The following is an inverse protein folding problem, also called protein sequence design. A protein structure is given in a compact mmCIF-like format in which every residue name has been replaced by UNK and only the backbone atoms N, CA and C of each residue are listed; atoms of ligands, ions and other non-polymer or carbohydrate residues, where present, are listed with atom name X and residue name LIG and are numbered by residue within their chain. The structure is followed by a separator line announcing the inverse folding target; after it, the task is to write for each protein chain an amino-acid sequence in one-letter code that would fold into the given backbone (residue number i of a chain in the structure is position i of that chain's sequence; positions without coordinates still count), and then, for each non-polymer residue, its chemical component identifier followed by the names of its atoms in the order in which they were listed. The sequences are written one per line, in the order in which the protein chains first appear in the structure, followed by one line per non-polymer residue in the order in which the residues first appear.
data_IF_559231573344
#
_entry.id   IF_559231573344
#
_cell.length_a   1.000
_cell.length_b   1.000
_cell.length_c   1.000
_cell.angle_alpha   90.00
_cell.angle_beta   90.00
_cell.angle_gamma   90.00
#
_symmetry.space_group_name_H-M   'P 1'
#
loop_
_entity.id
_entity.type
_entity.pdbx_description
1 polymer ?
#
# COMPACT_ATOMS: atom_id res chain seq x y z
N UNK A 1 9.98 1.01 -16.54
CA UNK A 1 10.22 0.77 -15.11
C UNK A 1 9.62 -0.84 -14.50
N UNK A 2 10.41 -1.47 -13.72
CA UNK A 2 10.43 -3.39 -13.09
C UNK A 2 9.12 -2.93 -12.13
N UNK A 3 8.86 -1.56 -11.77
CA UNK A 3 7.49 -1.75 -10.27
C UNK A 3 6.31 -1.63 -11.59
N UNK A 4 6.46 -1.67 -12.90
CA UNK A 4 5.08 -2.21 -13.59
C UNK A 4 5.21 -3.41 -14.41
N UNK A 5 6.33 -4.33 -14.02
CA UNK A 5 6.44 -5.23 -15.15
C UNK A 5 4.62 -6.27 -14.25
N UNK A 6 4.72 -6.65 -15.98
CA UNK A 6 2.79 -7.51 -15.49
C UNK A 6 3.33 -9.02 -14.97
N UNK A 7 4.50 -9.44 -14.55
CA UNK A 7 4.78 -10.51 -14.02
C UNK A 7 5.28 -10.54 -12.49
N UNK A 8 5.35 -9.26 -12.19
CA UNK A 8 5.28 -8.89 -10.51
C UNK A 8 3.96 -9.54 -9.64
N UNK A 9 4.52 -10.30 -8.71
CA UNK A 9 3.41 -10.71 -7.87
C UNK A 9 2.83 -9.19 -7.26
N UNK A 10 1.51 -9.83 -7.10
CA UNK A 10 0.32 -8.59 -6.70
C UNK A 10 0.02 -8.93 -5.61
N UNK A 11 -0.82 -8.31 -5.06
CA UNK A 11 -0.85 -8.38 -3.30
C UNK A 11 -1.55 -9.33 -2.67
N UNK A 12 -2.29 -10.13 -3.66
CA UNK A 12 -2.88 -11.68 -3.16
C UNK A 12 -1.72 -12.37 -3.04
N UNK A 13 -0.94 -12.27 -4.01
CA UNK A 13 0.63 -13.61 -4.23
C UNK A 13 1.30 -13.29 -2.89
N UNK A 14 1.26 -12.05 -2.17
CA UNK A 14 2.37 -12.22 -1.01
C UNK A 14 1.42 -12.23 0.07
N UNK A 15 -0.11 -12.11 0.28
CA UNK A 15 -0.43 -12.33 1.01
C UNK A 15 -0.81 -14.08 1.42
N UNK A 16 -1.18 -14.70 0.14
CA UNK A 16 -1.27 -15.93 0.14
C UNK A 16 0.44 -17.09 0.51
N UNK A 17 1.66 -15.99 0.24
CA UNK A 17 3.06 -16.68 0.72
C UNK A 17 3.25 -16.32 2.09
N UNK A 18 2.85 -15.12 2.52
CA UNK A 18 3.22 -14.81 4.16
C UNK A 18 1.77 -15.32 5.04
N UNK A 19 0.65 -15.32 4.77
CA UNK A 19 -0.46 -15.12 5.96
C UNK A 19 -0.73 -16.69 5.77
N UNK A 20 -1.41 -17.55 6.26
CA UNK A 20 -2.23 -18.24 6.70
C UNK A 20 -3.74 -17.90 6.92
N UNK A 21 -4.59 -19.16 6.41
CA UNK A 21 -6.21 -18.92 6.82
C UNK A 21 -6.70 -17.61 6.49
N UNK A 22 -6.17 -16.72 5.37
CA UNK A 22 -6.89 -15.12 4.67
C UNK A 22 -8.06 -15.68 4.70
N UNK A 23 -8.90 -14.62 5.43
CA UNK A 23 -10.86 -14.39 4.78
C UNK A 23 -10.90 -13.53 4.44
N UNK A 24 -10.95 -13.19 3.06
CA UNK A 24 -11.41 -12.07 2.41
C UNK A 24 -12.71 -11.43 2.94
N UNK A 25 -12.95 -10.17 2.88
CA UNK A 25 -13.79 -9.38 3.40
C UNK A 25 -14.41 -8.34 2.23
N UNK A 26 -15.80 -8.13 1.58
CA UNK A 26 -16.53 -7.66 0.95
C UNK A 26 -16.78 -5.89 1.08
N UNK A 27 -17.26 -5.23 0.32
CA UNK A 27 -17.78 -4.17 0.17
C UNK A 27 -17.71 -3.15 1.27
N UNK A 28 -17.78 -2.05 1.36
CA UNK A 28 -17.71 -1.11 2.05
C UNK A 28 -18.79 -0.38 3.21
N UNK A 29 -20.13 -1.41 3.16
CA UNK A 29 -20.65 -0.68 3.64
C UNK A 29 -21.93 0.17 3.37
N UNK A 30 -21.75 0.87 2.33
CA UNK A 30 -22.01 1.74 2.26
C UNK A 30 -23.05 1.88 0.78
N UNK A 31 -21.67 1.90 -0.33
CA UNK A 31 -22.32 1.63 -1.76
C UNK A 31 -22.26 0.58 -2.30
N UNK A 32 -21.02 -0.39 -2.55
CA UNK A 32 -20.82 -1.94 -2.98
C UNK A 32 -19.24 -1.75 -2.91
N UNK A 33 -18.88 -2.91 -3.62
CA UNK A 33 -18.11 -3.63 -3.39
C UNK A 33 -16.88 -3.09 -4.55
N UNK A 34 -15.31 -2.96 -3.89
CA UNK A 34 -14.20 -2.55 -5.10
C UNK A 34 -13.46 -3.70 -5.69
N UNK A 35 -13.14 -4.19 -6.45
CA UNK A 35 -12.23 -5.51 -7.06
C UNK A 35 -10.81 -4.80 -6.81
N UNK A 36 -9.98 -3.67 -6.94
CA UNK A 36 -9.08 -2.89 -6.26
C UNK A 36 -8.61 -2.84 -5.11
N UNK A 37 -9.71 -3.23 -4.22
CA UNK A 37 -8.84 -3.47 -2.73
C UNK A 37 -9.60 -4.49 -2.46
N UNK A 38 -8.45 -5.52 -1.87
CA UNK A 38 -8.36 -6.69 -1.21
C UNK A 38 -8.19 -6.58 0.35
N UNK A 39 -8.95 -7.42 0.98
CA UNK A 39 -9.00 -7.26 2.64
C UNK A 39 -9.49 -8.22 3.16
N UNK A 40 -8.97 -8.43 4.28
CA UNK A 40 -9.87 -9.57 5.56
C UNK A 40 -8.65 -9.53 6.53
N UNK A 41 -9.25 -10.43 7.50
CA UNK A 41 -8.32 -11.23 8.16
C UNK A 41 -7.28 -12.47 8.47
N UNK A 42 -6.00 -12.58 8.45
CA UNK A 42 -5.33 -13.86 7.93
C UNK A 42 -4.38 -14.39 9.50
N UNK A 43 -3.64 -15.33 9.77
CA UNK A 43 -2.62 -15.07 10.83
C UNK A 43 -1.90 -15.28 10.03
N UNK A 44 -0.44 -14.88 11.21
CA UNK A 44 0.57 -14.43 11.20
C UNK A 44 1.26 -15.16 12.25
N UNK A 45 2.10 -16.26 12.14
CA UNK A 45 2.43 -17.04 13.00
C UNK A 45 1.88 -17.26 14.49
N UNK A 46 0.29 -17.55 14.09
CA UNK A 46 -0.81 -17.69 15.30
C UNK A 46 -0.95 -16.92 15.76
N UNK A 47 -0.81 -15.52 15.11
CA UNK A 47 -1.58 -14.11 15.62
C UNK A 47 -2.46 -13.35 14.58
N UNK A 48 -3.91 -13.44 15.36
CA UNK A 48 -4.51 -12.99 13.95
C UNK A 48 -4.10 -11.68 13.86
N UNK A 49 -4.09 -11.10 12.18
CA UNK A 49 -3.83 -9.63 11.89
C UNK A 49 -4.74 -9.35 10.65
N UNK A 50 -4.98 -7.60 10.56
CA UNK A 50 -5.80 -7.33 9.62
C UNK A 50 -4.62 -7.17 8.09
N UNK A 51 -5.32 -7.77 7.19
CA UNK A 51 -4.31 -7.43 5.44
C UNK A 51 -5.12 -6.70 4.54
N UNK A 52 -4.65 -6.18 4.32
CA UNK A 52 -5.56 -5.10 3.41
C UNK A 52 -4.58 -4.45 2.01
N UNK A 53 -4.45 -5.07 0.52
CA UNK A 53 -3.66 -4.77 -0.50
C UNK A 53 -4.84 -4.21 -1.71
N UNK A 54 -4.14 -3.20 -2.31
CA UNK A 54 -4.51 -2.93 -3.78
C UNK A 54 -4.23 -3.62 -4.65
N UNK A 55 -5.01 -4.35 -5.28
CA UNK A 55 -5.00 -5.53 -6.24
C UNK A 55 -5.03 -5.25 -7.74
N UNK A 56 -4.00 -5.34 -8.36
CA UNK A 56 -3.58 -6.03 -10.31
C UNK A 56 -4.20 -7.26 -10.60
N UNK A 57 -4.81 -7.10 -11.61
CA UNK A 57 -5.23 -7.90 -12.09
C UNK A 57 -3.75 -8.76 -13.09
N UNK A 58 -3.90 -10.12 -12.84
CA UNK A 58 -3.11 -10.96 -13.42
C UNK A 58 -3.02 -10.95 -15.23
N UNK A 59 -4.22 -10.85 -15.32
CA UNK A 59 -4.26 -10.54 -17.20
C UNK A 59 -5.23 -9.64 -17.84
N UNK A 60 -5.29 -9.25 -18.81
CA UNK A 60 -6.77 -7.74 -18.86
C UNK A 60 -8.01 -8.11 -18.28
N UNK A 61 -8.11 -9.22 -18.72
CA UNK A 61 -9.67 -9.32 -18.24
C UNK A 61 -10.07 -9.06 -16.37
N UNK A 62 -9.11 -9.65 -16.33
CA UNK A 62 -9.10 -9.26 -14.29
C UNK A 62 -8.08 -7.89 -14.35
N UNK A 63 -7.55 -7.68 -14.86
CA UNK A 63 -6.96 -5.80 -14.71
C UNK A 63 -8.31 -5.09 -14.82
N UNK A 64 -9.32 -5.43 -15.64
CA UNK A 64 -10.23 -3.93 -16.33
C UNK A 64 -11.63 -4.50 -14.81
N UNK A 65 -11.66 -5.79 -14.35
CA UNK A 65 -12.40 -6.40 -13.33
C UNK A 65 -11.62 -5.12 -11.88
N UNK A 66 -10.69 -5.45 -11.73
CA UNK A 66 -9.91 -4.38 -10.56
C UNK A 66 -9.55 -3.06 -10.93
N UNK A 67 -9.99 -3.12 -12.06
CA UNK A 67 -9.88 -0.65 -12.41
C UNK A 67 -8.25 -0.68 -12.54
N UNK A 68 -7.56 -1.84 -13.00
CA UNK A 68 -6.51 -1.71 -13.02
C UNK A 68 -5.48 -1.20 -11.79
N UNK A 69 -5.82 -1.78 -10.25
CA UNK A 69 -5.70 -1.28 -9.30
C UNK A 69 -5.67 -0.28 -9.00
N UNK A 70 -6.60 0.75 -9.69
CA UNK A 70 -6.94 1.91 -8.99
C UNK A 70 -8.27 2.02 -8.32
N UNK A 71 -8.43 2.31 -6.93
CA UNK A 71 -9.40 2.31 -6.30
C UNK A 71 -10.22 3.67 -6.47
N UNK A 72 -11.62 2.79 -6.22
CA UNK A 72 -12.67 3.76 -6.57
C UNK A 72 -12.74 4.32 -4.88
N UNK A 73 -14.31 5.46 -4.77
CA UNK A 73 -13.88 5.56 -3.38
C UNK A 73 -14.57 4.50 -1.85
N UNK A 74 -15.63 3.56 -2.77
CA UNK A 74 -15.88 2.74 -1.90
C UNK A 74 -14.78 1.38 -1.63
N UNK A 75 -13.71 1.73 -2.13
CA UNK A 75 -12.63 0.96 -1.93
C UNK A 75 -11.74 0.89 -1.20
N UNK A 76 -11.53 2.35 -0.80
CA UNK A 76 -11.31 3.47 0.75
C UNK A 76 -12.06 2.91 1.40
N UNK A 77 -13.26 3.56 1.05
CA UNK A 77 -14.39 3.31 2.34
C UNK A 77 -14.27 1.65 3.27
N UNK A 78 -13.84 0.78 1.88
CA UNK A 78 -13.96 -0.70 2.67
C UNK A 78 -12.62 -1.14 3.68
N UNK A 79 -11.67 -0.19 2.85
CA UNK A 79 -9.95 -0.19 3.71
C UNK A 79 -10.37 0.25 4.99
N UNK A 80 -10.76 1.45 5.11
CA UNK A 80 -11.09 1.92 6.18
C UNK A 80 -11.85 1.37 7.20
N UNK A 81 -12.76 0.86 6.63
CA UNK A 81 -13.91 -0.42 7.46
C UNK A 81 -13.16 -1.26 8.40
N UNK A 82 -12.16 -2.10 7.58
CA UNK A 82 -11.27 -3.21 8.01
C UNK A 82 -9.85 -2.40 8.89
N UNK A 83 -9.65 -1.49 8.90
CA UNK A 83 -8.73 -0.95 10.11
C UNK A 83 -9.38 -0.82 10.66
N UNK A 84 -10.70 0.03 10.36
CA UNK A 84 -11.05 0.27 12.40
C UNK A 84 -11.95 -0.86 13.06
N UNK A 85 -12.53 -2.10 12.32
CA UNK A 85 -12.70 -3.22 12.52
C UNK A 85 -10.98 -3.83 13.28
N UNK A 86 -10.07 -3.44 12.61
CA UNK A 86 -8.44 -3.92 13.52
C UNK A 86 -8.55 -3.69 14.25
N UNK A 87 -8.74 -2.27 14.90
CA UNK A 87 -8.63 -1.45 15.98
C UNK A 87 -9.27 -1.53 16.91
N UNK A 88 -10.75 -2.18 16.90
CA UNK A 88 -11.44 -2.78 17.76
C UNK A 88 -11.33 -3.99 18.34
N UNK A 89 -10.78 -5.08 17.12
CA UNK A 89 -10.05 -6.28 18.08
C UNK A 89 -8.89 -6.35 18.18
N UNK A 90 -7.80 -5.16 18.43
CA UNK A 90 -6.55 -4.76 18.54
C UNK A 90 -5.87 -5.74 17.39
N UNK A 91 -6.11 -5.53 16.84
CA UNK A 91 -5.21 -6.42 15.41
C UNK A 91 -4.43 -5.51 14.93
N UNK A 92 -3.12 -6.32 14.88
CA UNK A 92 -2.54 -5.41 14.07
C UNK A 92 -3.12 -5.17 12.26
N UNK A 93 -2.14 -4.08 11.43
CA UNK A 93 -2.45 -3.77 10.23
C UNK A 93 -1.32 -4.18 9.28
N UNK A 94 -1.13 -4.97 8.21
CA UNK A 94 -0.70 -4.65 7.16
C UNK A 94 -1.48 -4.29 5.62
N UNK A 95 -0.80 -3.00 5.10
CA UNK A 95 -0.86 -2.94 4.01
C UNK A 95 -0.61 -3.25 2.83
N UNK A 96 -0.21 -3.91 1.65
CA UNK A 96 0.15 -4.22 0.59
C UNK A 96 -0.58 -2.98 -0.44
N UNK A 97 0.32 -2.19 -1.10
CA UNK A 97 0.29 -0.46 -2.05
C UNK A 97 1.03 -1.03 -3.06
N UNK A 98 0.25 -1.02 -3.94
CA UNK A 98 0.50 -1.34 -5.54
C UNK A 98 -0.69 -0.44 -6.49
N UNK A 99 -0.44 0.32 -6.57
CA UNK A 99 -1.61 1.42 -7.03
C UNK A 99 -0.89 2.48 -8.34
N UNK A 100 -1.19 2.38 -9.75
CA UNK A 100 -0.79 4.11 -10.15
C UNK A 100 -1.28 5.36 -9.51
N UNK A 101 -2.54 5.40 -8.71
CA UNK A 101 -3.51 6.07 -8.27
C UNK A 101 -4.87 5.86 -8.19
N UNK A 102 -5.68 6.96 -7.10
CA UNK A 102 -6.85 6.69 -7.39
C UNK A 102 -7.80 6.41 -8.84
N UNK A 103 -8.70 6.12 -8.95
CA UNK A 103 -9.87 6.37 -9.93
C UNK A 103 -10.04 7.53 -10.31
N UNK A 104 -9.73 8.06 -11.26
CA UNK A 104 -10.36 9.57 -11.84
C UNK A 104 -11.69 9.82 -12.56
N UNK A 105 -12.56 8.83 -12.46
CA UNK A 105 -14.00 8.50 -13.42
C UNK A 105 -14.53 9.82 -13.15
N UNK A 106 -15.76 9.92 -13.70
CA UNK A 106 -16.64 10.71 -13.04
C UNK A 106 -17.41 10.02 -11.61
N UNK A 107 -18.25 9.07 -12.13
CA UNK A 107 -18.76 8.04 -10.65
C UNK A 107 -17.80 7.88 -9.70
N UNK A 108 -16.34 8.36 -9.52
CA UNK A 108 -15.66 7.95 -8.29
C UNK A 108 -15.59 10.01 -7.73
N UNK A 109 -16.08 10.65 -8.58
CA UNK A 109 -15.87 12.02 -8.06
C UNK A 109 -17.44 12.49 -7.26
N UNK A 110 -18.38 11.74 -8.41
CA UNK A 110 -20.03 11.52 -7.58
C UNK A 110 -20.12 11.01 -6.17
N UNK A 111 -18.96 10.47 -6.17
CA UNK A 111 -19.00 9.16 -4.61
C UNK A 111 -18.03 9.73 -3.77
N UNK A 112 -17.06 10.61 -4.10
CA UNK A 112 -16.24 11.40 -2.88
C UNK A 112 -15.29 10.70 -2.81
N UNK A 113 -14.49 10.72 -3.92
CA UNK A 113 -12.89 10.21 -4.12
C UNK A 113 -11.88 10.86 -3.20
N UNK A 114 -11.82 11.94 -3.28
CA UNK A 114 -11.42 13.27 -2.60
C UNK A 114 -11.54 12.81 -1.26
N UNK A 115 -12.81 12.78 -0.99
CA UNK A 115 -13.34 13.07 0.73
C UNK A 115 -12.61 11.18 1.12
N UNK A 116 -12.87 10.00 0.38
CA UNK A 116 -12.60 8.94 1.06
C UNK A 116 -11.29 8.89 1.45
N UNK A 117 -10.51 9.38 0.24
CA UNK A 117 -8.98 9.60 0.41
C UNK A 117 -8.35 10.46 1.81
N UNK A 118 -9.01 11.04 2.34
CA UNK A 118 -8.70 12.36 2.86
C UNK A 118 -9.46 11.34 4.56
N UNK A 119 -10.15 11.25 4.16
CA UNK A 119 -10.94 10.38 5.39
C UNK A 119 -9.62 9.26 6.02
N UNK A 120 -9.49 8.33 4.72
CA UNK A 120 -8.32 7.17 5.44
C UNK A 120 -6.93 8.13 5.93
N UNK A 121 -6.82 8.96 5.86
CA UNK A 121 -5.74 9.61 5.65
C UNK A 121 -5.55 10.22 7.49
N UNK A 122 -6.87 10.83 7.68
CA UNK A 122 -7.27 11.07 8.69
C UNK A 122 -7.32 9.86 9.99
N UNK A 123 -8.33 9.19 9.76
CA UNK A 123 -8.40 7.95 10.73
C UNK A 123 -7.32 7.38 10.99
N UNK A 124 -6.09 7.03 9.80
CA UNK A 124 -5.08 6.19 9.79
C UNK A 124 -4.01 6.75 10.80
N UNK A 125 -3.80 8.19 10.74
CA UNK A 125 -3.07 8.91 11.52
C UNK A 125 -3.46 8.55 13.14
N UNK A 126 -4.53 8.31 13.32
CA UNK A 126 -5.33 8.00 15.02
C UNK A 126 -5.42 6.49 15.25
N UNK A 127 -5.17 5.55 14.32
CA UNK A 127 -5.18 4.26 14.39
C UNK A 127 -4.30 3.81 15.70
N UNK A 128 -5.06 2.93 17.17
CA UNK A 128 -4.51 2.37 18.36
C UNK A 128 -3.86 1.29 17.49
N UNK A 129 -3.49 0.58 16.51
CA UNK A 129 -2.72 -0.34 16.53
C UNK A 129 -1.75 -0.59 15.78
N UNK A 130 -0.65 -1.27 15.75
CA UNK A 130 0.70 -1.23 15.01
C UNK A 130 -0.09 -1.48 13.65
N UNK A 131 0.55 -0.09 12.43
CA UNK A 131 0.54 -0.21 11.10
C UNK A 131 1.53 -0.28 10.60
N UNK A 132 1.73 -1.35 9.31
CA UNK A 132 2.97 -1.50 8.63
C UNK A 132 2.60 -1.63 7.37
N UNK A 133 2.43 -0.33 6.40
CA UNK A 133 2.92 -0.43 4.85
C UNK A 133 3.82 -0.73 3.90
N UNK A 134 3.73 -1.76 3.01
CA UNK A 134 4.64 -2.23 1.89
C UNK A 134 4.36 -1.63 0.67
N UNK A 135 5.14 -1.00 0.09
CA UNK A 135 5.05 -0.72 -1.46
C UNK A 135 5.60 -1.85 -1.57
N UNK A 136 5.03 -2.53 -2.57
CA UNK A 136 5.02 -4.09 -3.78
C UNK A 136 5.39 -3.54 -5.17
N UNK A 137 4.82 -2.23 -5.47
CA UNK A 137 5.00 -2.22 -7.36
C UNK A 137 5.00 -0.53 -6.97
N UNK A 138 3.74 -0.32 -7.48
CA UNK A 138 3.37 1.15 -7.71
C UNK A 138 2.79 1.79 -6.82
N UNK A 139 3.58 3.02 -5.97
CA UNK A 139 2.79 4.01 -4.60
C UNK A 139 2.05 5.04 -5.45
N UNK A 140 1.15 5.23 -6.03
CA UNK A 140 1.13 6.74 -6.94
C UNK A 140 0.06 7.33 -5.87
N UNK A 141 0.31 8.67 -5.55
CA UNK A 141 -0.51 9.73 -5.21
C UNK A 141 -1.41 9.07 -4.06
N UNK A 142 -2.54 10.30 -4.12
CA UNK A 142 -3.23 10.13 -2.81
C UNK A 142 -3.75 8.80 -2.61
N UNK A 143 -3.47 8.14 -3.70
CA UNK A 143 -4.05 6.76 -3.56
C UNK A 143 -3.63 5.59 -2.94
N UNK A 144 -1.77 6.15 -3.05
CA UNK A 144 -1.31 5.12 -2.28
C UNK A 144 -1.06 5.24 -0.74
N UNK A 145 -0.92 7.09 -0.92
CA UNK A 145 -1.24 7.42 0.55
C UNK A 145 -2.04 7.15 1.41
N UNK A 146 -3.08 6.73 1.11
CA UNK A 146 -5.03 7.04 1.63
C UNK A 146 -4.20 5.46 2.55
N UNK A 147 -3.40 4.20 1.82
CA UNK A 147 -2.94 3.25 2.43
C UNK A 147 -1.61 3.28 3.35
N UNK A 148 -1.24 4.05 3.37
CA UNK A 148 0.10 4.15 3.61
C UNK A 148 0.79 5.65 5.01
N UNK A 149 -0.32 5.76 5.34
CA UNK A 149 0.38 6.75 7.21
C UNK A 149 0.21 5.33 7.91
N UNK A 150 0.91 4.93 8.16
CA UNK A 150 1.76 3.95 9.12
C UNK A 150 2.84 4.15 10.05
N UNK A 151 2.71 3.10 10.86
CA UNK A 151 4.09 2.97 11.98
C UNK A 151 5.74 3.04 11.57
N UNK A 152 5.45 2.28 9.90
CA UNK A 152 6.59 1.79 9.37
C UNK A 152 6.22 1.88 7.80
N UNK A 153 6.81 2.51 6.57
CA UNK A 153 6.86 2.30 5.17
C UNK A 153 8.10 1.22 4.81
N UNK A 154 7.31 0.28 4.37
CA UNK A 154 9.03 -0.48 3.69
C UNK A 154 8.21 -0.60 2.01
N UNK A 155 9.41 -0.98 1.57
CA UNK A 155 9.13 -0.32 -0.02
C UNK A 155 10.31 -1.79 -0.57
N UNK A 156 9.53 -2.45 -1.55
CA UNK A 156 10.29 -3.13 -2.38
C UNK A 156 11.44 -2.23 -3.49
N UNK A 157 12.59 -3.36 -3.59
CA UNK A 157 13.67 -1.98 -4.24
C UNK A 157 13.45 -1.60 -5.51
N UNK A 158 12.78 -2.57 -6.35
CA UNK A 158 12.18 -1.93 -7.50
C UNK A 158 11.20 -1.29 -7.78
N UNK A 159 10.14 -1.16 -6.50
CA UNK A 159 9.15 -0.03 -6.51
C UNK A 159 9.50 1.41 -6.70
N UNK A 160 8.33 1.95 -6.83
CA UNK A 160 8.29 3.43 -7.04
C UNK A 160 7.08 4.29 -5.90
N UNK A 161 7.57 5.00 -4.89
CA UNK A 161 6.47 5.96 -4.20
C UNK A 161 6.92 7.22 -4.85
N UNK A 162 5.42 8.02 -5.10
CA UNK A 162 5.29 8.97 -5.65
C UNK A 162 4.39 9.93 -5.94
N UNK A 163 4.47 11.40 -5.65
CA UNK A 163 3.13 11.89 -6.03
C UNK A 163 2.49 12.14 -7.09
N UNK A 164 3.16 11.71 -8.35
CA UNK A 164 2.58 12.03 -9.35
C UNK A 164 3.43 10.67 -10.25
N UNK A 165 3.11 10.19 -11.68
CA UNK A 165 3.88 9.71 -12.86
C UNK A 165 4.93 10.45 -13.31
N UNK A 166 6.37 9.99 -13.37
CA UNK A 166 7.08 10.34 -14.32
C UNK A 166 6.64 10.69 -15.36
N UNK A 167 5.82 10.61 -16.37
CA UNK A 167 5.47 11.10 -17.21
C UNK A 167 4.35 12.37 -16.74
N UNK A 168 3.67 12.18 -15.86
CA UNK A 168 2.64 13.59 -15.24
C UNK A 168 4.16 14.95 -15.21
N UNK A 169 5.15 14.51 -14.02
CA UNK A 169 5.83 15.43 -13.70
C UNK A 169 6.40 16.21 -15.25
N UNK A 170 7.00 15.70 -16.05
CA UNK A 170 7.62 16.30 -17.19
C UNK A 170 6.33 16.93 -18.02
N UNK A 171 5.34 16.59 -18.00
CA UNK A 171 3.98 17.40 -18.97
C UNK A 171 4.14 18.26 -17.72
N UNK A 172 3.96 18.83 -16.71
CA UNK A 172 3.91 19.73 -15.82
C UNK A 172 5.23 20.94 -15.88
N UNK A 173 6.34 20.31 -15.29
CA UNK A 173 7.67 20.85 -15.32
C UNK A 173 7.97 21.25 -16.80
N UNK A 174 8.24 20.28 -17.29
CA UNK A 174 8.93 20.10 -19.09
C UNK A 174 8.46 20.76 -19.92
N UNK A 175 6.81 20.67 -19.81
CA UNK A 175 5.84 20.74 -20.93
C UNK A 175 6.03 20.06 -21.90
N UNK A 176 6.51 18.62 -21.85
CA UNK A 176 7.01 17.70 -22.46
C UNK A 176 6.75 16.32 -21.94
N UNK A 177 5.89 15.14 -22.15
CA UNK A 177 6.03 14.12 -21.50
C UNK A 177 6.70 12.95 -21.52
N UNK A 178 7.37 13.14 -22.98
CA UNK A 178 8.78 12.66 -23.58
C UNK A 178 10.00 12.93 -22.95
N UNK A 179 10.01 14.23 -21.91
CA UNK A 179 10.94 14.06 -20.94
C UNK A 179 10.60 13.06 -19.21
N UNK A 180 10.44 12.35 -19.69
CA UNK A 180 9.54 11.19 -18.53
C UNK A 180 10.84 11.09 -17.95
N UNK A 181 11.93 9.73 -18.60
CA UNK A 181 13.30 9.43 -17.94
C UNK A 181 14.13 10.66 -17.32
N UNK A 182 14.03 11.74 -17.89
CA UNK A 182 15.17 13.03 -17.24
C UNK A 182 14.19 13.09 -16.25
N UNK A 183 12.93 13.29 -15.61
CA UNK A 183 11.86 13.46 -14.84
C UNK A 183 12.08 12.26 -13.43
N UNK A 184 12.35 10.96 -14.19
CA UNK A 184 12.24 9.95 -13.13
C UNK A 184 13.41 10.25 -12.02
N UNK A 185 14.68 10.84 -12.91
CA UNK A 185 16.08 10.88 -12.18
C UNK A 185 16.14 12.02 -11.06
N UNK A 186 15.28 13.08 -10.98
CA UNK A 186 14.52 14.52 -10.51
C UNK A 186 13.93 13.96 -9.71
N UNK A 187 12.96 13.15 -9.45
CA UNK A 187 11.96 12.70 -8.84
C UNK A 187 12.06 12.21 -7.16
N UNK A 188 13.62 11.75 -7.11
CA UNK A 188 13.68 10.67 -5.85
C UNK A 188 13.04 9.61 -5.55
N UNK A 189 12.05 9.17 -6.38
CA UNK A 189 11.11 8.20 -6.07
C UNK A 189 11.88 6.56 -5.69
N UNK A 190 12.71 5.94 -6.07
CA UNK A 190 12.65 4.76 -6.17
C UNK A 190 13.33 4.35 -4.48
N UNK A 191 13.37 2.86 -3.90
CA UNK A 191 13.38 2.69 -2.41
C UNK A 191 14.76 3.84 -2.21
N UNK A 192 15.77 3.44 -2.80
CA UNK A 192 17.10 4.21 -2.37
C UNK A 192 17.13 5.44 -1.83
N UNK A 193 16.47 6.01 -2.35
CA UNK A 193 15.99 7.56 -2.89
C UNK A 193 15.55 7.90 -1.22
N UNK A 194 14.31 7.21 -1.17
CA UNK A 194 13.25 7.16 -0.13
C UNK A 194 13.96 6.91 1.44
N UNK A 195 14.50 6.03 1.45
CA UNK A 195 15.44 5.53 2.52
C UNK A 195 16.43 6.68 2.82
N UNK A 196 17.03 6.89 1.91
CA UNK A 196 17.86 7.85 1.85
C UNK A 196 17.89 9.10 2.76
N UNK A 197 16.58 9.72 2.34
CA UNK A 197 15.52 10.70 2.61
C UNK A 197 14.84 10.66 4.07
N UNK A 198 14.86 9.27 4.56
CA UNK A 198 14.07 8.93 6.00
C UNK A 198 13.04 8.67 5.39
N UNK A 199 12.32 8.66 4.60
CA UNK A 199 10.54 8.60 4.20
C UNK A 199 10.14 6.92 4.32
N UNK A 200 11.26 5.81 3.84
CA UNK A 200 10.55 4.66 4.08
C UNK A 200 11.74 3.89 5.35
N UNK A 201 11.66 3.03 6.19
CA UNK A 201 12.32 2.89 7.20
C UNK A 201 12.75 0.99 6.52
N UNK A 202 12.36 0.62 5.61
CA UNK A 202 13.18 -0.47 4.78
C UNK A 202 13.24 -0.79 3.49
N UNK A 203 14.03 -1.33 2.94
CA UNK A 203 14.15 -2.22 1.53
C UNK A 203 13.78 -3.30 2.05
N UNK A 204 12.95 -3.93 1.07
CA UNK A 204 12.96 -5.54 0.89
C UNK A 204 14.06 -5.70 -0.42
N UNK A 205 14.55 -6.15 -0.14
CA UNK A 205 15.71 -6.83 -1.36
C UNK A 205 14.69 -7.76 -2.81
N UNK A 206 15.61 -7.15 -3.64
CA UNK A 206 14.70 -7.91 -4.73
C UNK A 206 16.35 -8.35 -5.61
N UNK A 207 17.02 -9.30 -5.12
CA UNK A 207 18.14 -9.94 -6.15
C UNK A 207 18.05 -10.20 -7.40
N UNK A 208 16.86 -10.90 -7.73
CA UNK A 208 16.02 -10.40 -9.14
C UNK A 208 15.13 -9.56 -8.87
N UNK A 209 14.63 -9.02 -10.22
CA UNK A 209 13.22 -8.79 -10.34
C UNK A 209 12.36 -9.38 -9.82
N UNK A 210 11.27 -8.95 -8.54
CA UNK A 210 10.31 -9.91 -8.60
C UNK A 210 8.92 -10.37 -9.09
N UNK A 211 9.13 -11.54 -9.42
CA UNK A 211 8.11 -12.35 -10.37
C UNK A 211 7.70 -13.78 -9.56
N UNK A 212 6.91 -14.39 -10.09
CA UNK A 212 6.18 -15.82 -9.57
C UNK A 212 7.31 -16.78 -8.97
N UNK A 213 8.81 -16.48 -9.71
CA UNK A 213 9.84 -18.06 -9.21
C UNK A 213 10.51 -17.49 -8.15
N UNK A 214 10.73 -16.30 -7.92
CA UNK A 214 11.23 -15.19 -6.99
C UNK A 214 10.26 -14.78 -5.65
N UNK A 215 9.21 -15.15 -5.89
CA UNK A 215 7.92 -14.62 -4.80
C UNK A 215 7.98 -14.89 -3.21
N UNK A 216 8.48 -16.74 -3.12
CA UNK A 216 8.97 -17.11 -1.63
C UNK A 216 9.80 -16.94 -1.06
N UNK A 217 10.96 -16.27 -1.60
CA UNK A 217 12.08 -15.78 -1.09
C UNK A 217 11.93 -14.94 -0.69
N UNK A 218 11.31 -13.85 -1.45
CA UNK A 218 11.02 -12.21 -1.30
C UNK A 218 9.90 -12.68 0.12
N UNK A 219 9.01 -13.31 -0.39
CA UNK A 219 8.14 -13.72 1.30
C UNK A 219 8.48 -13.47 2.56
N UNK A 220 9.80 -14.90 2.22
CA UNK A 220 10.39 -15.43 3.39
C UNK A 220 11.43 -14.26 4.05
N UNK A 221 11.55 -13.36 3.33
CA UNK A 221 12.40 -11.77 3.66
C UNK A 221 11.40 -11.05 4.70
N UNK A 222 10.46 -10.99 3.94
CA UNK A 222 8.85 -10.55 4.45
C UNK A 222 8.84 -10.88 5.96
N UNK A 223 8.82 -12.03 5.61
CA UNK A 223 7.92 -12.95 6.84
C UNK A 223 8.91 -12.09 8.25
N UNK A 224 10.31 -12.98 8.20
CA UNK A 224 11.43 -13.00 9.17
C UNK A 224 11.26 -11.27 9.73
N UNK A 225 11.22 -10.18 8.80
CA UNK A 225 11.14 -8.42 9.05
C UNK A 225 10.07 -8.61 10.00
N UNK A 226 8.74 -8.78 9.42
CA UNK A 226 7.00 -8.80 9.66
C UNK A 226 7.73 -8.87 11.36
N UNK A 227 8.27 -10.52 12.10
CA UNK A 227 8.46 -11.03 13.30
C UNK A 227 8.90 -9.99 13.90
N UNK A 228 9.88 -9.33 13.43
CA UNK A 228 10.96 -7.95 13.97
C UNK A 228 9.72 -6.16 14.29
N UNK A 229 8.87 -6.26 13.16
CA UNK A 229 8.16 -5.49 13.33
C UNK A 229 6.92 -5.82 14.61
N UNK A 230 6.44 -7.08 14.44
CA UNK A 230 5.78 -6.99 15.33
C UNK A 230 5.70 -7.47 17.22
N UNK A 231 7.09 -7.16 17.22
CA UNK A 231 7.81 -7.56 18.63
C UNK A 231 8.20 -6.14 18.41
N UNK A 232 8.35 -5.16 17.95
CA UNK A 232 8.84 -3.63 18.53
C UNK A 232 7.95 -3.00 18.74
N UNK A 233 6.20 -3.23 18.25
CA UNK A 233 4.99 -2.49 18.18
C UNK A 233 4.24 -3.24 19.78
N UNK A 234 4.59 -4.80 19.86
CA UNK A 234 3.37 -5.10 20.83
C UNK A 234 3.09 -4.74 21.93
N UNK A 235 3.96 -3.88 22.46
CA UNK A 235 4.14 -3.53 24.10
C UNK A 235 3.86 -2.13 24.31
N UNK A 236 3.22 -1.53 22.85
CA UNK A 236 3.27 0.27 22.62
C UNK A 236 1.82 0.39 23.24
N UNK A 237 1.23 1.10 24.08
CA UNK A 237 -0.47 1.63 24.08
C UNK A 237 -0.75 2.08 22.46
N UNK A 238 -2.21 2.24 22.44
CA UNK A 238 -2.55 2.79 21.70
C UNK A 238 -2.23 4.41 21.21
N UNK A 239 -2.15 5.15 22.39
CA UNK A 239 -1.62 6.69 22.17
C UNK A 239 0.00 6.64 22.04
N UNK A 240 0.84 5.46 22.26
CA UNK A 240 2.09 5.60 21.86
C UNK A 240 2.38 5.49 20.68
N UNK A 241 1.60 4.37 20.23
CA UNK A 241 1.54 3.91 18.08
C UNK A 241 1.06 5.11 17.37
N UNK A 242 -0.35 6.25 17.72
CA UNK A 242 -0.28 7.11 17.10
C UNK A 242 0.63 8.17 17.50
N UNK A 243 1.12 8.71 18.70
CA UNK A 243 2.23 9.36 18.52
C UNK A 243 3.36 9.45 18.03
N UNK A 244 3.84 7.81 17.63
CA UNK A 244 5.06 7.31 16.98
C UNK A 244 4.78 8.11 15.94
N UNK A 245 3.52 7.56 15.16
CA UNK A 245 3.09 7.87 13.72
C UNK A 245 3.20 9.50 13.36
N UNK A 246 2.55 9.92 14.06
CA UNK A 246 2.12 11.44 14.29
C UNK A 246 4.13 12.02 14.40
N UNK A 247 4.71 11.79 14.82
CA UNK A 247 6.27 11.90 15.15
C UNK A 247 6.82 11.64 14.08
N UNK A 248 6.41 10.47 13.09
CA UNK A 248 7.24 9.83 12.14
C UNK A 248 7.25 11.32 10.89
N UNK A 249 5.86 11.33 10.58
CA UNK A 249 5.17 12.26 9.82
C UNK A 249 5.93 13.58 9.79
N UNK A 250 5.60 14.51 10.84
CA UNK A 250 6.45 15.47 11.57
C UNK A 250 7.40 15.72 11.12
N UNK A 251 8.62 14.55 11.30
CA UNK A 251 10.41 15.11 10.89
C UNK A 251 10.21 15.11 9.48
N UNK A 252 9.13 14.57 8.41
CA UNK A 252 9.66 14.68 7.06
C UNK A 252 9.14 16.54 6.58
#
# INVERSE_FOLDING_TARGET
LLSRKADRPTALDYITAVFDEFMEFHGDRCFKDDGAIVGGIAMFHGMPVTVIGQQKGKNTKDNIRRNFGMPSPDGYRKALRLMKQAETFGRPIICFVDTPGAFCGLEAEERGQGEAIARNLFEMSDLKVPVLSIVIGEGGSGGALAMAVANEVWMMENAIYSILSPEGFASILYKDSKKAPEAARVMKVTAADLKELGLIERIIPEEEPANTDTLYRIAGYMDRSMIGFMKKYQDMSGEELAEHRYERFRRM
#
